data_IF_872345309389
#
_entry.id   IF_872345309389
#
_cell.length_a   1.000
_cell.length_b   1.000
_cell.length_c   1.000
_cell.angle_alpha   90.00
_cell.angle_beta   90.00
_cell.angle_gamma   90.00
#
_symmetry.space_group_name_H-M   'P 1'
#
loop_
_entity.id
_entity.type
_entity.pdbx_description
1 polymer ?
#
# COMPACT_ATOMS: atom_id res chain seq x y z
N UNK A 1 10.51 13.67 11.16
CA UNK A 1 9.32 13.71 11.21
C UNK A 1 9.44 14.68 10.34
N UNK A 2 9.38 15.98 10.07
CA UNK A 2 9.40 16.87 9.11
C UNK A 2 9.23 16.71 7.64
N UNK A 3 10.15 15.31 7.06
CA UNK A 3 10.38 14.70 5.68
C UNK A 3 8.99 14.26 5.26
N UNK A 4 8.63 13.08 5.97
CA UNK A 4 7.55 12.50 5.88
C UNK A 4 6.16 13.01 5.91
N UNK A 5 5.95 13.91 6.92
CA UNK A 5 5.13 15.35 6.62
C UNK A 5 4.63 16.00 5.17
N UNK A 6 5.99 16.48 4.94
CA UNK A 6 6.25 17.16 3.95
C UNK A 6 5.82 15.97 2.66
N UNK A 7 6.12 15.02 2.58
CA UNK A 7 5.80 13.62 1.62
C UNK A 7 4.48 13.41 1.66
N UNK A 8 4.09 13.33 2.95
CA UNK A 8 2.30 13.40 2.66
C UNK A 8 1.80 14.16 2.28
N UNK A 9 1.75 15.52 2.78
CA UNK A 9 1.43 16.85 2.35
C UNK A 9 1.51 17.07 0.34
N UNK A 10 2.88 16.66 0.01
CA UNK A 10 2.91 16.25 -1.60
C UNK A 10 2.19 15.59 -1.98
N UNK A 11 1.66 14.24 -1.47
CA UNK A 11 0.86 13.23 -2.02
C UNK A 11 -0.25 14.13 -2.04
N UNK A 12 -0.78 14.51 -1.14
CA UNK A 12 -2.43 15.36 -1.06
C UNK A 12 -2.56 16.31 -2.02
N UNK A 13 -1.82 17.20 -2.18
CA UNK A 13 -1.80 17.91 -3.64
C UNK A 13 -1.74 17.88 -5.28
N UNK A 14 -1.15 16.55 -5.13
CA UNK A 14 -1.75 15.27 -6.55
C UNK A 14 -3.09 15.63 -6.85
N UNK A 15 -3.85 15.97 -7.81
CA UNK A 15 -5.28 16.21 -8.15
C UNK A 15 -5.65 14.63 -8.60
N UNK A 16 -7.26 14.26 -8.08
CA UNK A 16 -7.29 13.09 -9.17
C UNK A 16 -7.89 13.63 -10.49
N UNK A 17 -7.69 12.87 -11.18
CA UNK A 17 -8.38 12.88 -12.84
C UNK A 17 -9.58 12.24 -13.20
N UNK A 18 -9.89 12.25 -14.34
CA UNK A 18 -11.38 11.54 -14.95
C UNK A 18 -10.54 9.43 -14.88
N UNK A 19 -9.62 9.32 -14.67
CA UNK A 19 -9.14 7.85 -14.42
C UNK A 19 -8.42 7.72 -13.18
N UNK A 20 -7.89 8.91 -12.38
CA UNK A 20 -7.11 8.72 -11.24
C UNK A 20 -7.66 9.21 -10.19
N UNK A 21 -8.07 8.30 -9.07
CA UNK A 21 -8.71 8.81 -7.71
C UNK A 21 -7.14 8.85 -6.37
N UNK A 22 -7.25 10.32 -6.10
CA UNK A 22 -6.18 10.32 -5.12
C UNK A 22 -6.99 10.71 -3.83
N UNK A 23 -6.69 9.41 -3.28
CA UNK A 23 -7.41 9.55 -1.63
C UNK A 23 -6.92 10.14 -0.77
N UNK A 24 -5.69 10.97 -0.85
CA UNK A 24 -4.99 11.72 0.04
C UNK A 24 -5.12 13.41 0.07
N UNK A 25 -6.23 13.53 -1.00
CA UNK A 25 -7.20 14.60 -0.87
C UNK A 25 -8.20 15.31 0.24
N UNK A 26 -8.80 13.12 0.84
CA UNK A 26 -9.18 13.51 1.67
C UNK A 26 -8.22 13.63 3.20
N UNK A 27 -8.72 14.55 4.08
CA UNK A 27 -8.24 14.78 5.28
C UNK A 27 -8.29 13.33 6.08
N UNK A 28 -9.31 13.00 5.86
CA UNK A 28 -9.34 11.11 6.70
C UNK A 28 -8.48 10.81 6.53
N UNK A 29 -7.86 10.70 5.17
CA UNK A 29 -7.46 9.28 4.35
C UNK A 29 -6.18 9.81 4.70
N UNK A 30 -5.23 10.86 4.58
CA UNK A 30 -4.52 11.49 4.83
C UNK A 30 -3.93 11.74 6.14
N UNK A 31 -4.82 11.59 7.43
CA UNK A 31 -4.34 11.14 8.56
C UNK A 31 -4.23 9.73 8.98
N UNK A 32 -4.82 8.83 7.99
CA UNK A 32 -5.06 7.45 8.08
C UNK A 32 -3.32 7.45 8.12
N UNK A 33 -2.92 7.63 6.32
CA UNK A 33 -1.95 7.36 6.08
C UNK A 33 -0.46 7.96 7.31
N UNK A 34 -1.28 9.08 7.87
CA UNK A 34 0.62 10.12 8.67
C UNK A 34 -0.01 9.30 9.69
N UNK A 35 -0.66 8.31 10.07
CA UNK A 35 -0.86 7.24 11.59
C UNK A 35 -0.34 6.14 11.07
N UNK A 36 -0.38 5.78 9.94
CA UNK A 36 -0.16 4.42 9.59
C UNK A 36 1.44 4.37 9.31
N UNK A 37 2.12 5.65 8.35
CA UNK A 37 3.85 5.62 8.58
C UNK A 37 4.25 6.44 9.81
N UNK A 38 3.78 6.95 10.81
CA UNK A 38 4.54 7.19 12.07
C UNK A 38 4.35 6.12 13.23
N UNK A 39 3.61 5.49 12.42
CA UNK A 39 3.30 3.62 13.51
C UNK A 39 4.58 2.72 12.58
N UNK A 40 4.67 2.55 11.47
CA UNK A 40 5.76 2.27 10.82
C UNK A 40 7.14 2.51 11.14
N UNK A 41 7.56 4.08 11.16
CA UNK A 41 8.77 4.96 11.46
C UNK A 41 8.80 4.58 12.82
N UNK A 42 8.47 4.28 14.24
CA UNK A 42 8.34 4.00 15.55
C UNK A 42 9.00 2.16 15.24
N UNK A 43 8.91 1.38 14.01
CA UNK A 43 9.10 -0.51 14.10
C UNK A 43 10.11 -0.13 13.11
N UNK A 44 11.03 1.09 12.42
CA UNK A 44 11.83 1.20 11.40
C UNK A 44 12.05 -0.50 10.64
N UNK A 45 11.29 -0.98 10.08
CA UNK A 45 11.34 -2.20 9.05
C UNK A 45 12.33 -1.66 8.18
N UNK A 46 13.06 -2.74 7.50
CA UNK A 46 13.71 -3.14 6.79
C UNK A 46 13.62 -3.07 5.28
N UNK A 47 12.11 -3.71 5.12
CA UNK A 47 11.68 -4.40 4.77
C UNK A 47 10.33 -3.68 3.91
N UNK A 48 10.27 -3.33 2.70
CA UNK A 48 9.23 -2.76 1.93
C UNK A 48 8.32 -3.60 0.75
N UNK A 49 6.91 -3.78 1.09
CA UNK A 49 6.31 -4.80 0.14
C UNK A 49 5.64 -4.22 -0.52
N UNK A 50 5.66 -3.74 -2.10
CA UNK A 50 5.13 -3.04 -3.06
C UNK A 50 4.17 -3.45 -3.94
N UNK A 51 3.14 -3.28 -3.87
CA UNK A 51 2.07 -3.28 -5.09
C UNK A 51 2.11 -2.73 -5.95
N UNK A 52 0.75 -2.47 -7.49
CA UNK A 52 1.34 -2.00 -8.28
C UNK A 52 0.35 -0.65 -7.87
N UNK A 53 -1.17 -0.45 -7.43
CA UNK A 53 -2.03 0.80 -7.25
C UNK A 53 -2.59 0.35 -5.80
N UNK A 54 -3.18 1.23 -5.81
CA UNK A 54 -4.49 1.63 -4.85
C UNK A 54 -5.84 0.51 -5.78
N UNK A 55 -6.04 -0.47 -4.68
CA UNK A 55 -7.54 -1.17 -5.12
C UNK A 55 -8.83 -0.50 -4.86
N UNK A 56 -9.78 -0.68 -5.46
CA UNK A 56 -10.82 0.18 -5.25
C UNK A 56 -11.48 -0.19 -4.24
N UNK A 57 -11.38 -1.36 -3.13
CA UNK A 57 -12.29 -1.71 -2.13
C UNK A 57 -11.43 -1.91 -0.95
N UNK A 58 -9.76 -1.50 -1.53
CA UNK A 58 -8.72 -1.40 -0.46
C UNK A 58 -8.22 -0.10 0.06
N UNK A 59 -7.20 0.21 -0.36
CA UNK A 59 -6.53 1.39 0.20
C UNK A 59 -7.07 2.55 -0.26
N UNK A 60 -8.14 2.40 -1.41
CA UNK A 60 -8.87 3.69 -2.21
C UNK A 60 -9.35 3.87 -0.81
N UNK A 61 -10.53 3.30 -0.15
CA UNK A 61 -11.32 3.54 0.76
C UNK A 61 -10.79 3.87 2.40
N UNK A 62 -9.23 3.59 2.47
CA UNK A 62 -8.24 3.60 3.73
C UNK A 62 -6.98 4.56 4.13
N UNK A 63 -7.33 5.14 2.57
CA UNK A 63 -5.54 5.34 2.71
C UNK A 63 -4.24 4.63 2.90
N UNK A 64 -4.47 3.67 3.36
CA UNK A 64 -3.54 2.49 3.25
C UNK A 64 -3.27 1.65 2.55
N UNK A 65 -2.02 1.33 1.96
CA UNK A 65 -1.68 0.17 0.83
C UNK A 65 -1.86 -1.20 1.38
N UNK A 66 -2.77 -2.34 0.81
CA UNK A 66 -2.79 -3.41 1.52
C UNK A 66 -3.99 -3.31 2.38
N UNK A 67 -4.98 -2.71 2.51
CA UNK A 67 -5.87 -2.41 4.13
C UNK A 67 -7.26 -1.79 3.44
N UNK A 68 -7.96 -3.02 4.07
CA UNK A 68 -9.43 -2.87 3.75
C UNK A 68 -10.03 -1.88 4.93
N UNK A 69 -11.29 -1.93 4.48
CA UNK A 69 -12.21 -0.92 5.70
C UNK A 69 -11.90 -2.02 6.76
N UNK A 70 -12.29 -3.65 6.29
CA UNK A 70 -12.76 -4.82 7.36
C UNK A 70 -11.25 -4.75 7.95
N UNK A 71 -9.92 -4.71 7.58
CA UNK A 71 -8.95 -4.85 8.36
C UNK A 71 -8.85 -3.47 9.52
N UNK A 72 -8.79 -2.47 8.95
CA UNK A 72 -8.97 -1.04 9.59
C UNK A 72 -10.05 -1.15 10.77
N UNK A 73 -11.07 -1.76 10.65
CA UNK A 73 -11.68 -2.03 11.69
C UNK A 73 -11.14 -2.98 12.79
N UNK A 74 -10.82 -4.36 12.33
CA UNK A 74 -10.91 -5.23 13.50
C UNK A 74 -9.47 -5.34 13.56
N UNK A 75 -8.47 -5.07 12.78
CA UNK A 75 -7.00 -5.71 13.66
C UNK A 75 -6.60 -4.33 14.30
N UNK A 76 -5.68 -5.12 15.16
CA UNK A 76 -5.25 -4.17 16.82
C UNK A 76 -4.23 -3.33 16.40
N UNK A 77 -3.75 -3.02 14.78
CA UNK A 77 -2.87 -1.76 14.84
C UNK A 77 -3.33 -0.68 14.31
N UNK A 78 -4.72 -0.93 14.23
CA UNK A 78 -5.79 0.46 13.23
C UNK A 78 -6.72 0.64 14.53
N UNK A 79 -8.25 0.86 13.73
CA UNK A 79 -9.34 0.92 14.87
C UNK A 79 -9.57 2.76 15.16
N UNK A 80 -10.27 3.06 15.68
CA UNK A 80 -10.53 4.48 16.56
C UNK A 80 -10.12 4.31 17.63
N UNK A 81 -9.39 3.55 18.17
CA UNK A 81 -8.44 3.52 19.39
C UNK A 81 -7.84 4.43 19.41
N UNK A 82 -7.26 3.89 17.83
CA UNK A 82 -5.98 4.33 17.24
C UNK A 82 -5.80 5.64 16.50
N UNK A 83 -7.26 6.21 16.57
CA UNK A 83 -7.09 7.36 15.89
C UNK A 83 -7.77 7.40 14.30
N UNK A 84 -7.95 5.98 14.09
CA UNK A 84 -7.75 5.48 12.38
C UNK A 84 -9.57 5.89 12.35
N UNK A 85 -9.86 6.63 11.03
CA UNK A 85 -11.21 7.01 10.64
C UNK A 85 -11.31 5.97 9.44
N UNK A 86 -13.24 5.46 9.36
CA UNK A 86 -13.18 5.52 7.64
C UNK A 86 -13.99 6.69 7.27
N UNK A 87 -14.37 7.16 5.37
CA UNK A 87 -14.90 8.00 5.25
C UNK A 87 -16.52 7.95 5.85
N UNK A 88 -16.94 6.44 5.78
CA UNK A 88 -18.57 6.30 5.64
C UNK A 88 -18.79 5.44 6.96
N UNK A 89 -19.67 5.98 7.88
CA UNK A 89 -20.46 5.04 8.67
C UNK A 89 -21.10 4.09 8.30
N UNK A 90 -21.13 2.85 8.25
CA UNK A 90 -22.15 1.86 7.94
C UNK A 90 -21.63 0.52 8.52
N UNK A 91 -22.97 -0.98 8.64
CA UNK A 91 -23.31 -1.20 9.11
C UNK A 91 -22.14 -2.54 8.63
N UNK A 92 -21.75 -2.81 7.83
CA UNK A 92 -20.75 -3.70 7.03
C UNK A 92 -19.46 -2.85 6.21
N UNK A 93 -18.15 -3.36 6.88
CA UNK A 93 -16.87 -3.38 6.40
C UNK A 93 -16.60 -3.97 4.82
N UNK A 94 -15.93 -3.01 4.38
CA UNK A 94 -15.56 -4.05 2.73
C UNK A 94 -14.52 -4.59 3.00
N UNK A 95 -14.01 -5.78 2.27
CA UNK A 95 -13.06 -6.80 2.57
C UNK A 95 -12.84 -6.66 1.12
N UNK A 96 -11.25 -6.66 0.85
CA UNK A 96 -10.35 -6.90 0.04
C UNK A 96 -9.36 -8.27 0.77
N UNK A 97 -9.67 -9.29 -0.30
CA UNK A 97 -8.78 -10.77 -0.22
C UNK A 97 -7.75 -11.12 -0.04
N UNK A 98 -7.09 -9.98 -1.10
CA UNK A 98 -5.69 -9.80 -1.11
C UNK A 98 -4.99 -9.14 0.07
N UNK A 99 -5.73 -7.89 0.81
CA UNK A 99 -5.39 -6.93 1.75
C UNK A 99 -5.05 -8.29 2.97
N UNK A 100 -6.67 -9.29 3.61
CA UNK A 100 -6.57 -9.64 3.99
C UNK A 100 -5.57 -10.83 3.88
N UNK A 101 -5.23 -11.60 3.14
CA UNK A 101 -4.30 -12.48 2.74
C UNK A 101 -2.78 -11.67 3.30
N UNK A 102 -2.49 -10.96 2.64
CA UNK A 102 -0.90 -10.10 3.60
C UNK A 102 -1.10 -9.47 4.47
N UNK A 103 -2.55 -9.27 5.11
CA UNK A 103 -1.89 -9.06 6.76
C UNK A 103 -2.03 -10.43 7.42
N UNK A 104 -2.75 -11.61 7.22
CA UNK A 104 -2.76 -12.85 7.84
C UNK A 104 -1.13 -13.06 7.75
N UNK A 105 -0.60 -13.35 6.39
CA UNK A 105 1.04 -13.42 6.23
C UNK A 105 1.48 -12.71 7.06
N UNK A 106 1.46 -11.58 6.90
CA UNK A 106 2.67 -10.57 7.86
C UNK A 106 2.46 -10.81 9.52
N UNK A 107 1.04 -11.07 10.13
CA UNK A 107 0.90 -11.27 11.26
C UNK A 107 2.24 -12.81 11.81
N UNK A 108 2.04 -13.02 11.01
CA UNK A 108 3.20 -14.41 11.24
C UNK A 108 4.72 -14.54 11.38
N UNK A 109 4.61 -13.43 10.81
CA UNK A 109 6.59 -13.05 10.59
C UNK A 109 6.83 -12.34 11.62
N UNK A 110 8.50 -12.15 12.06
CA UNK A 110 8.87 -12.08 13.05
C UNK A 110 8.91 -10.36 13.09
N UNK A 111 8.60 -9.91 11.46
CA UNK A 111 8.37 -8.54 11.39
C UNK A 111 7.70 -8.01 10.47
N UNK A 112 6.90 -6.81 10.94
CA UNK A 112 5.89 -6.13 9.80
C UNK A 112 6.62 -5.69 8.97
N UNK A 113 6.18 -5.45 7.55
CA UNK A 113 7.45 -4.66 6.26
C UNK A 113 6.67 -3.62 6.25
N UNK A 114 7.28 -2.38 5.74
CA UNK A 114 6.67 -1.41 5.27
C UNK A 114 5.69 -2.16 4.41
N UNK A 115 4.65 -1.09 3.71
CA UNK A 115 3.39 -1.79 2.45
C UNK A 115 3.59 -0.04 1.97
N UNK A 116 3.81 -0.56 0.46
CA UNK A 116 3.61 0.78 -0.12
C UNK A 116 2.90 0.29 -1.74
N UNK A 117 2.79 0.70 -2.33
CA UNK A 117 2.60 1.15 -3.85
C UNK A 117 3.71 1.90 -4.80
N UNK A 118 3.62 0.93 -6.26
CA UNK A 118 4.56 1.55 -6.73
C UNK A 118 3.81 2.93 -7.61
N UNK A 119 2.17 2.73 -7.61
CA UNK A 119 1.93 4.03 -7.64
C UNK A 119 1.35 4.15 -6.34
N UNK A 120 0.74 5.43 -6.02
CA UNK A 120 0.77 5.40 -4.86
C UNK A 120 -1.27 5.94 -4.37
N UNK A 121 -1.87 6.28 -5.78
CA UNK A 121 -2.82 6.60 -5.93
C UNK A 121 -3.97 5.51 -6.27
N UNK A 122 -4.93 5.75 -6.79
CA UNK A 122 -5.94 4.27 -7.35
C UNK A 122 -6.47 4.75 -9.13
N UNK A 123 -6.14 3.92 -9.74
CA UNK A 123 -5.95 4.45 -10.99
C UNK A 123 -7.22 3.41 -11.37
N UNK A 124 -8.25 3.87 -12.13
CA UNK A 124 -9.80 3.56 -12.53
C UNK A 124 -10.23 3.25 -14.47
N UNK A 125 -10.98 2.94 -14.64
CA UNK A 125 -11.43 3.27 -16.07
C UNK A 125 -12.07 4.46 -15.85
N UNK A 126 -12.41 5.05 -17.24
CA UNK A 126 -13.39 6.49 -17.33
C UNK A 126 -14.63 6.36 -16.74
N UNK A 127 -15.38 7.10 -16.33
CA UNK A 127 -16.31 6.51 -15.91
C UNK A 127 -16.98 5.36 -14.79
N UNK A 128 -15.91 4.71 -14.74
CA UNK A 128 -15.71 3.23 -14.06
C UNK A 128 -15.52 3.78 -12.21
N UNK A 129 -15.29 4.44 -11.65
CA UNK A 129 -14.44 4.79 -10.25
C UNK A 129 -14.39 3.15 -8.76
N UNK A 130 -15.13 2.59 -9.43
CA UNK A 130 -15.13 1.18 -8.76
C UNK A 130 -14.47 -0.19 -9.67
N UNK A 131 -13.23 0.61 -10.49
CA UNK A 131 -12.80 -0.65 -11.61
C UNK A 131 -11.77 -0.17 -11.39
N UNK A 132 -10.40 -1.42 -11.39
CA UNK A 132 -9.19 -1.46 -11.24
C UNK A 132 -8.48 -1.35 -12.72
N UNK A 133 -8.25 -0.17 -13.02
CA UNK A 133 -7.13 0.01 -13.93
C UNK A 133 -5.71 -0.35 -13.78
N UNK A 134 -4.61 -0.84 -14.34
CA UNK A 134 -2.93 -0.81 -14.59
C UNK A 134 -2.66 0.70 -14.34
N UNK A 135 -1.43 1.28 -14.05
CA UNK A 135 -0.91 2.64 -13.77
C UNK A 135 -0.20 2.60 -15.65
N UNK A 136 -0.79 3.60 -16.25
CA UNK A 136 0.66 4.32 -17.36
C UNK A 136 1.51 4.55 -16.96
N UNK A 137 3.00 4.47 -17.85
CA UNK A 137 4.38 4.63 -17.74
C UNK A 137 4.16 6.21 -16.92
N UNK A 138 3.69 7.21 -17.14
CA UNK A 138 3.30 8.61 -16.80
C UNK A 138 3.22 8.52 -15.38
N UNK A 139 2.19 7.53 -15.15
CA UNK A 139 1.67 7.82 -13.53
C UNK A 139 2.67 6.91 -12.32
N UNK A 140 3.19 5.52 -13.33
CA UNK A 140 4.19 4.92 -12.32
C UNK A 140 5.80 6.08 -12.21
N UNK A 141 5.74 6.83 -13.05
CA UNK A 141 6.74 7.85 -13.10
C UNK A 141 7.39 8.52 -12.11
N UNK A 142 5.48 9.45 -12.06
CA UNK A 142 5.00 10.53 -11.18
C UNK A 142 4.88 9.83 -9.59
N UNK A 143 4.93 8.28 -9.60
CA UNK A 143 5.06 7.67 -8.70
C UNK A 143 6.05 7.10 -7.45
N UNK A 144 6.86 7.05 -8.58
CA UNK A 144 8.75 6.67 -8.41
C UNK A 144 9.11 7.79 -7.41
N UNK A 145 9.05 8.67 -7.47
CA UNK A 145 9.48 10.36 -6.46
C UNK A 145 9.13 9.78 -5.12
N UNK A 146 7.69 9.72 -5.27
CA UNK A 146 7.15 9.12 -3.48
C UNK A 146 7.67 7.82 -3.07
N UNK A 147 8.23 6.63 -4.17
CA UNK A 147 8.63 5.70 -3.41
C UNK A 147 9.78 5.64 -3.10
N UNK A 148 10.83 6.64 -3.96
CA UNK A 148 12.51 6.65 -3.43
C UNK A 148 12.71 7.78 -2.44
N UNK A 149 11.78 8.25 -2.13
CA UNK A 149 11.73 9.04 -0.47
C UNK A 149 11.60 8.33 0.41
N UNK A 150 10.21 7.11 0.50
CA UNK A 150 10.00 6.09 1.44
C UNK A 150 11.32 5.36 1.19
N UNK A 151 11.89 4.51 0.62
CA UNK A 151 13.06 4.18 0.72
C UNK A 151 14.26 4.21 1.39
N UNK A 152 14.53 6.03 0.92
CA UNK A 152 15.70 6.67 1.83
C UNK A 152 14.94 7.05 3.26
N UNK A 153 13.75 7.09 3.23
CA UNK A 153 13.50 7.58 4.62
C UNK A 153 13.42 6.58 5.83
N UNK A 154 12.92 5.24 5.31
CA UNK A 154 13.02 4.26 6.23
C UNK A 154 14.05 3.30 6.04
N UNK A 155 15.49 3.83 5.31
CA UNK A 155 16.56 3.26 5.14
C UNK A 155 16.33 1.52 4.57
N UNK A 156 15.14 1.22 4.01
CA UNK A 156 14.57 -0.21 3.17
C UNK A 156 16.33 -0.53 2.31
N UNK A 157 16.55 -1.84 2.66
CA UNK A 157 17.01 -2.70 2.00
C UNK A 157 16.41 -3.98 1.27
N UNK A 158 15.41 -4.34 1.43
CA UNK A 158 14.56 -5.04 0.48
C UNK A 158 13.39 -4.81 0.48
N UNK A 159 13.46 -4.59 -1.31
CA UNK A 159 11.47 -4.41 -1.48
C UNK A 159 11.74 -5.58 -2.63
N UNK A 160 10.12 -6.20 -2.03
CA UNK A 160 9.42 -7.29 -2.37
C UNK A 160 8.43 -6.79 -2.86
N UNK A 161 8.15 -6.83 -4.48
CA UNK A 161 7.40 -6.70 -5.47
C UNK A 161 6.05 -8.15 -5.14
N UNK A 162 5.21 -7.30 -4.63
CA UNK A 162 3.75 -8.45 -4.70
C UNK A 162 2.98 -8.48 -6.25
N UNK A 163 3.44 -9.68 -6.85
CA UNK A 163 3.28 -10.31 -8.21
C UNK A 163 3.62 -9.45 -9.49
N UNK A 164 3.13 -10.46 -10.60
CA UNK A 164 4.03 -9.73 -11.42
C UNK A 164 3.62 -8.48 -11.87
N UNK A 165 2.98 -7.96 -11.65
CA UNK A 165 2.08 -6.32 -12.46
C UNK A 165 3.53 -5.54 -11.18
N UNK A 166 3.26 -5.83 -10.00
CA UNK A 166 4.76 -4.40 -9.05
C UNK A 166 6.10 -5.08 -9.50
N UNK A 167 6.27 -5.88 -9.50
CA UNK A 167 7.64 -6.46 -10.39
C UNK A 167 7.80 -5.65 -11.60
N UNK A 168 7.08 -5.47 -12.82
CA UNK A 168 7.54 -4.93 -13.91
C UNK A 168 7.15 -3.36 -13.12
N UNK A 169 6.40 -3.01 -12.65
CA UNK A 169 6.63 -1.52 -12.31
C UNK A 169 7.60 -1.29 -11.76
N UNK A 170 8.08 -2.42 -10.70
CA UNK A 170 9.80 -1.63 -9.90
C UNK A 170 10.80 -1.74 -11.23
N UNK A 171 10.87 -2.94 -12.05
CA UNK A 171 11.70 -3.29 -13.16
C UNK A 171 11.62 -1.68 -13.99
N UNK A 172 10.68 -1.25 -14.46
CA UNK A 172 10.13 0.17 -14.98
C UNK A 172 11.19 1.34 -14.48
N UNK A 173 10.74 1.43 -13.31
CA UNK A 173 11.76 2.94 -12.29
C UNK A 173 12.77 2.29 -11.91
N UNK A 174 13.81 1.24 -12.15
CA UNK A 174 14.65 1.33 -11.45
C UNK A 174 15.01 0.45 -10.07
N UNK A 175 14.35 -0.30 -9.31
CA UNK A 175 14.61 -0.64 -8.30
C UNK A 175 15.06 -2.28 -8.48
N UNK A 176 16.15 -2.80 -7.59
CA UNK A 176 16.25 -4.20 -7.26
C UNK A 176 15.01 -4.28 -6.42
N UNK A 177 14.69 -5.54 -6.48
CA UNK A 177 13.64 -5.90 -5.87
C UNK A 177 13.61 -7.77 -6.08
N UNK A 178 12.93 -8.34 -5.03
CA UNK A 178 12.38 -9.67 -5.15
C UNK A 178 10.75 -10.32 -5.61
N UNK A 179 10.38 -10.64 -6.33
CA UNK A 179 9.44 -10.97 -6.95
C UNK A 179 8.87 -11.85 -6.34
N UNK A 180 6.77 -11.58 -5.52
CA UNK A 180 6.33 -12.86 -5.11
C UNK A 180 5.29 -13.36 -5.71
N UNK A 181 4.76 -13.88 -5.51
CA UNK A 181 2.81 -14.46 -6.28
C UNK A 181 2.83 -13.71 -5.99
N UNK A 182 1.45 -12.94 -6.43
CA UNK A 182 0.30 -12.11 -6.13
C UNK A 182 -0.96 -13.36 -5.17
N UNK A 183 -1.23 -12.53 -3.80
CA UNK A 183 -1.71 -13.65 -3.10
C UNK A 183 -3.37 -14.10 -3.73
N UNK A 184 -4.22 -13.57 -4.60
CA UNK A 184 -5.22 -13.31 -5.35
C UNK A 184 -5.08 -14.98 -6.32
N UNK A 185 -6.43 -15.23 -6.50
CA UNK A 185 -6.62 -16.38 -7.69
C UNK A 185 -5.81 -17.26 -7.13
N UNK A 186 -5.78 -17.96 -6.16
CA UNK A 186 -5.06 -19.01 -5.89
C UNK A 186 -3.63 -19.42 -5.77
N UNK A 187 -3.44 -17.96 -5.80
CA UNK A 187 -1.91 -17.42 -5.79
C UNK A 187 -1.26 -17.61 -3.65
N UNK A 188 -2.36 -17.60 -2.88
CA UNK A 188 -1.95 -17.70 -1.33
C UNK A 188 -0.43 -18.26 -0.87
N UNK A 189 -0.46 -19.52 -1.80
CA UNK A 189 0.40 -20.52 -1.12
C UNK A 189 1.72 -20.11 -1.29
N UNK A 190 2.17 -19.84 -2.57
CA UNK A 190 3.30 -19.56 -3.37
C UNK A 190 3.16 -17.77 -2.81
N UNK A 191 2.77 -16.96 -2.16
CA UNK A 191 2.87 -15.64 -1.73
C UNK A 191 3.74 -15.87 -0.63
N UNK A 192 2.93 -16.45 0.54
CA UNK A 192 3.02 -17.27 1.72
C UNK A 192 4.72 -17.59 1.66
N UNK A 193 4.77 -18.23 1.02
CA UNK A 193 6.04 -19.12 1.12
C UNK A 193 7.39 -18.22 0.07
N UNK A 194 6.97 -17.84 -0.43
CA UNK A 194 8.07 -16.57 -1.18
C UNK A 194 8.70 -15.74 -0.29
N UNK A 195 7.20 -14.91 0.44
CA UNK A 195 7.30 -14.05 1.27
C UNK A 195 8.38 -14.17 2.24
N UNK A 196 8.18 -15.59 3.31
CA UNK A 196 8.69 -16.40 4.66
C UNK A 196 10.16 -16.52 3.93
N UNK A 197 10.26 -16.82 2.81
CA UNK A 197 11.77 -17.55 2.42
C UNK A 197 12.46 -16.00 2.21
N UNK A 198 11.71 -15.45 1.71
CA UNK A 198 12.95 -13.47 1.86
C UNK A 198 12.99 -13.18 3.18
N UNK A 199 12.27 -12.89 3.79
CA UNK A 199 12.42 -12.20 5.42
C UNK A 199 12.73 -13.27 6.24
N UNK A 200 13.19 -14.79 5.98
CA UNK A 200 13.74 -15.30 7.17
C UNK A 200 14.77 -15.96 6.51
N UNK A 201 15.47 -15.40 5.45
CA UNK A 201 16.26 -15.33 4.94
C UNK A 201 17.15 -14.31 5.01
N UNK A 202 16.59 -13.09 5.71
CA UNK A 202 17.63 -11.91 5.64
C UNK A 202 18.28 -12.19 7.16
#
# INVERSE_FOLDING_TARGET
MMKIDQLIQTLGHVSSTDTVFNPYQNRILQKNLQLYVAMMMARRPQVLLVGEALGYRGGRLTGIPFTSEYIVHHHPYFGAVNGYQLITEKQSFIKEQSATIVWETIQGLPIIPLLWNAYPFHPHKKKRPQSNRPPTAAELSAGQTFLRQLVELFEIHVIVAVGRKASHSLEKLGFVHHPVRHPAYGGKGDFVQGLHEIVLGL
#
